data_IF_667852694269
#
_entry.id   IF_667852694269
#
_cell.length_a   1.000
_cell.length_b   1.000
_cell.length_c   1.000
_cell.angle_alpha   90.00
_cell.angle_beta   90.00
_cell.angle_gamma   90.00
#
_symmetry.space_group_name_H-M   'P 1'
#
loop_
_entity.id
_entity.type
_entity.pdbx_description
1 polymer ?
#
# COMPACT_ATOMS: atom_id res chain seq x y z
N UNK A 1 -21.10 10.05 6.68
CA UNK A 1 -20.02 9.36 6.08
C UNK A 1 -19.78 8.37 6.54
N UNK A 2 -19.29 7.31 6.35
CA UNK A 2 -18.76 5.81 7.34
C UNK A 2 -17.57 6.00 7.54
N UNK A 3 -16.70 6.57 7.86
CA UNK A 3 -15.61 6.66 8.70
C UNK A 3 -15.71 7.59 9.78
N UNK A 4 -15.55 7.40 10.74
CA UNK A 4 -15.20 8.60 11.66
C UNK A 4 -13.40 9.53 11.54
N UNK A 5 -13.63 10.79 12.33
CA UNK A 5 -12.60 11.08 11.88
C UNK A 5 -11.32 10.53 12.68
N UNK A 6 -10.25 10.68 11.46
CA UNK A 6 -8.74 10.14 11.94
C UNK A 6 -8.42 8.64 11.63
N UNK A 7 -9.95 8.05 11.23
CA UNK A 7 -10.35 6.59 10.93
C UNK A 7 -9.09 6.80 9.43
N UNK A 8 -8.73 5.01 9.47
CA UNK A 8 -7.75 4.89 8.50
C UNK A 8 -8.36 3.93 7.48
N UNK A 9 -8.28 4.00 6.03
CA UNK A 9 -8.37 3.48 5.31
C UNK A 9 -7.32 2.57 4.68
N UNK A 10 -7.39 1.20 3.90
CA UNK A 10 -6.56 0.69 3.44
C UNK A 10 -6.90 0.20 2.42
N UNK A 11 -6.26 0.29 1.11
CA UNK A 11 -7.15 -0.44 -0.38
C UNK A 11 -5.69 -1.17 -0.99
N UNK A 12 -6.09 -2.41 -1.40
CA UNK A 12 -5.50 -3.02 -1.68
C UNK A 12 -5.56 -3.44 -3.55
N UNK A 13 -4.59 -3.04 -4.15
CA UNK A 13 -5.04 -2.58 -5.73
C UNK A 13 -3.75 -3.82 -6.45
N UNK A 14 -4.05 -4.47 -7.44
CA UNK A 14 -3.24 -5.25 -8.53
C UNK A 14 -2.02 -4.59 -9.45
N UNK A 15 -2.77 -3.54 -9.58
CA UNK A 15 -2.32 -2.78 -10.81
C UNK A 15 -1.74 -0.88 -10.67
N UNK A 16 -0.74 -0.38 -11.08
CA UNK A 16 -0.61 0.80 -10.65
C UNK A 16 -1.53 1.85 -11.41
N UNK A 17 -2.32 1.79 -12.40
CA UNK A 17 -3.32 2.51 -12.49
C UNK A 17 -4.55 2.79 -11.50
N UNK A 18 -4.74 1.66 -10.96
CA UNK A 18 -5.81 0.57 -9.63
C UNK A 18 -5.20 2.13 -8.56
N UNK A 19 -3.78 2.40 -8.76
CA UNK A 19 -2.92 3.16 -7.50
C UNK A 19 -3.75 4.41 -7.48
N UNK A 20 -3.13 4.76 -8.99
CA UNK A 20 -3.15 6.23 -9.37
C UNK A 20 -4.59 7.15 -9.21
N UNK A 21 -5.68 6.28 -9.53
CA UNK A 21 -7.31 6.17 -9.09
C UNK A 21 -7.98 6.21 -7.85
N UNK A 22 -7.09 5.29 -6.96
CA UNK A 22 -7.39 5.57 -5.55
C UNK A 22 -6.56 6.54 -4.74
N UNK A 23 -5.46 6.88 -5.12
CA UNK A 23 -5.02 8.38 -4.73
C UNK A 23 -5.55 9.33 -4.93
N UNK A 24 -5.96 9.95 -6.12
CA UNK A 24 -6.41 10.83 -6.54
C UNK A 24 -7.65 11.37 -6.22
N UNK A 25 -8.21 9.77 -5.61
CA UNK A 25 -9.70 10.04 -5.35
C UNK A 25 -9.70 10.43 -3.91
N UNK A 26 -8.85 9.62 -3.10
CA UNK A 26 -8.10 9.44 -1.41
C UNK A 26 -8.19 11.57 -1.24
N UNK A 27 -7.48 11.94 -2.56
CA UNK A 27 -6.85 13.55 -2.11
C UNK A 27 -8.20 14.44 -2.59
N UNK A 28 -9.18 13.66 -3.23
CA UNK A 28 -10.47 14.96 -3.79
C UNK A 28 -11.21 14.90 -2.31
N UNK A 29 -11.17 13.87 -1.54
CA UNK A 29 -12.19 13.50 -0.24
C UNK A 29 -11.73 13.43 0.72
N UNK A 30 -10.49 14.63 1.30
CA UNK A 30 -9.76 15.05 2.20
C UNK A 30 -9.34 14.05 3.09
N UNK A 31 -8.53 13.37 2.44
CA UNK A 31 -7.77 12.15 3.56
C UNK A 31 -6.66 12.62 3.03
N UNK A 32 -5.80 12.83 4.31
CA UNK A 32 -3.89 12.99 4.27
C UNK A 32 -3.07 11.34 4.85
N UNK A 33 -2.11 11.61 5.01
CA UNK A 33 -0.93 10.69 5.59
C UNK A 33 -1.10 9.38 4.11
N UNK A 34 -1.34 10.24 2.81
CA UNK A 34 -1.71 9.23 1.86
C UNK A 34 -0.08 8.37 1.34
N UNK A 35 -0.09 6.79 1.38
CA UNK A 35 1.05 5.88 0.67
C UNK A 35 1.24 4.79 0.75
N UNK A 36 1.39 4.69 -0.47
CA UNK A 36 1.24 3.14 -1.04
C UNK A 36 2.55 2.53 -0.93
N UNK A 37 2.99 1.40 -1.01
CA UNK A 37 3.82 0.25 -0.78
C UNK A 37 3.78 -0.94 -1.37
N UNK A 38 4.80 -1.64 -1.95
CA UNK A 38 4.57 -2.84 -2.34
C UNK A 38 5.27 -3.60 -1.26
N UNK A 39 5.19 -5.03 -1.08
CA UNK A 39 6.19 -6.15 -0.30
C UNK A 39 6.39 -7.14 -1.62
N UNK A 40 8.10 -7.27 -1.37
CA UNK A 40 8.68 -8.62 -2.06
C UNK A 40 9.25 -9.34 -1.21
N UNK A 41 9.14 -10.20 -1.08
CA UNK A 41 9.12 -11.58 -0.22
C UNK A 41 9.90 -12.34 -1.20
N UNK A 42 11.49 -11.78 -0.09
CA UNK A 42 12.66 -12.71 -1.35
C UNK A 42 13.18 -14.16 -0.12
N UNK A 43 12.98 -15.40 -0.54
CA UNK A 43 13.31 -16.50 0.20
C UNK A 43 15.06 -16.95 -0.22
N UNK A 44 15.86 -16.95 0.85
CA UNK A 44 17.03 -17.22 0.86
C UNK A 44 17.31 -18.66 1.13
N UNK A 45 18.02 -19.43 0.26
CA UNK A 45 19.15 -20.71 0.84
C UNK A 45 19.89 -20.60 1.68
N UNK A 46 20.16 -21.23 3.03
CA UNK A 46 20.87 -20.94 4.01
C UNK A 46 21.67 -21.89 4.42
N UNK A 47 21.98 -22.66 3.17
CA UNK A 47 23.35 -23.69 3.37
C UNK A 47 24.07 -23.20 3.82
N UNK A 48 25.32 -24.00 4.34
CA UNK A 48 26.40 -23.43 4.39
C UNK A 48 27.19 -23.38 3.46
N UNK A 49 27.80 -22.93 2.90
CA UNK A 49 28.85 -22.49 1.73
C UNK A 49 27.70 -22.47 0.49
N UNK A 50 26.42 -22.32 0.31
CA UNK A 50 25.96 -22.11 -0.62
C UNK A 50 24.71 -21.03 -0.39
N UNK A 51 24.37 -19.95 0.75
CA UNK A 51 24.63 -19.21 1.06
C UNK A 51 23.92 -17.78 -0.15
N UNK A 52 22.54 -18.21 -0.66
CA UNK A 52 22.17 -17.33 -1.52
C UNK A 52 20.85 -16.78 -1.75
N UNK A 53 19.81 -15.98 -2.22
CA UNK A 53 18.48 -15.99 -2.91
C UNK A 53 18.14 -17.09 -3.33
N UNK A 54 16.92 -17.16 -3.09
CA UNK A 54 16.75 -18.09 -4.23
C UNK A 54 16.40 -17.43 -5.80
N UNK A 55 16.71 -18.35 -6.77
CA UNK A 55 16.57 -18.17 -8.32
C UNK A 55 15.48 -17.62 -8.81
N UNK A 56 14.09 -18.28 -8.29
CA UNK A 56 12.74 -17.83 -8.71
C UNK A 56 11.96 -17.27 -7.40
N UNK A 57 11.10 -16.15 -7.63
CA UNK A 57 10.50 -15.38 -6.51
C UNK A 57 9.21 -14.81 -7.67
N UNK A 58 8.08 -14.86 -6.33
CA UNK A 58 6.93 -13.89 -6.76
C UNK A 58 7.79 -12.82 -6.81
N UNK A 59 7.15 -12.26 -8.38
CA UNK A 59 8.08 -10.59 -8.39
C UNK A 59 6.87 -9.67 -8.15
N UNK A 60 5.40 -9.61 -8.31
CA UNK A 60 4.80 -8.77 -7.51
C UNK A 60 3.75 -10.21 -7.12
N UNK A 61 2.89 -8.83 -6.12
CA UNK A 61 1.73 -9.70 -5.34
C UNK A 61 0.34 -8.40 -5.56
N UNK A 62 0.59 -7.21 -4.94
CA UNK A 62 -0.05 -5.81 -5.19
C UNK A 62 0.22 -4.64 -4.13
N UNK A 63 -0.07 -4.07 -4.38
CA UNK A 63 0.05 -2.92 -3.53
C UNK A 63 -1.22 -2.16 -2.76
N UNK A 64 -0.21 -1.89 -1.73
CA UNK A 64 -1.16 -1.45 -0.63
C UNK A 64 -1.27 0.01 -0.33
N UNK A 65 -2.38 0.65 -0.43
CA UNK A 65 -2.57 2.35 0.06
C UNK A 65 -2.95 2.47 1.39
N UNK A 66 -2.79 3.31 2.12
CA UNK A 66 -3.18 3.61 3.24
C UNK A 66 -3.70 4.95 3.13
N UNK A 67 -4.53 5.37 3.85
CA UNK A 67 -5.06 6.98 4.06
C UNK A 67 -5.95 6.95 5.59
N UNK A 68 -5.26 8.51 5.68
CA UNK A 68 -6.29 9.05 7.01
C UNK A 68 -7.36 10.13 6.84
N UNK A 69 -8.52 9.53 7.33
CA UNK A 69 -9.46 10.66 7.02
C UNK A 69 -9.19 12.14 7.75
N UNK A 70 -9.21 13.46 7.24
CA UNK A 70 -8.95 14.17 8.17
C UNK A 70 -10.37 15.01 8.82
N UNK A 71 -10.14 15.56 9.29
CA UNK A 71 -11.62 16.49 9.72
C UNK A 71 -11.76 17.35 8.62
N UNK A 72 -12.64 17.87 8.05
CA UNK A 72 -12.73 18.98 7.44
C UNK A 72 -12.29 20.12 8.40
N UNK A 73 -12.27 21.78 7.87
CA UNK A 73 -12.04 22.49 9.09
C UNK A 73 -13.40 22.66 9.33
N UNK A 74 -13.84 23.06 10.27
CA UNK A 74 -14.92 23.69 10.99
C UNK A 74 -15.23 25.49 10.65
N UNK A 75 -15.91 25.89 9.52
CA UNK A 75 -16.38 26.86 9.00
C UNK A 75 -16.87 28.39 10.38
#
# INVERSE_FOLDING_TARGET
>A
TALKPCGTIVSFSPTMDQIVKTVEALKDNSFVDIETVECLMRGMQTERGKTRPHTLMTGHTGYITFARKATKPKA
#
